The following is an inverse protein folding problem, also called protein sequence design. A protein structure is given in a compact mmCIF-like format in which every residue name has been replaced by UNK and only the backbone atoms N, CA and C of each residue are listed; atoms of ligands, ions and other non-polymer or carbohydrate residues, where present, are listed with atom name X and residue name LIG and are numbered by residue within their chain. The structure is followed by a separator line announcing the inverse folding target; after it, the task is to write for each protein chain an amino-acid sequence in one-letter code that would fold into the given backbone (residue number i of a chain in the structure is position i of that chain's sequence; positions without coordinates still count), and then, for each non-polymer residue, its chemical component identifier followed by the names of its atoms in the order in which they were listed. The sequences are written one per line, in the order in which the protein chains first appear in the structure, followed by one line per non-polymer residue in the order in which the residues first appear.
data_IF_270550111021
#
_entry.id   IF_270550111021
#
_cell.length_a   1.000
_cell.length_b   1.000
_cell.length_c   1.000
_cell.angle_alpha   90.00
_cell.angle_beta   90.00
_cell.angle_gamma   90.00
#
_symmetry.space_group_name_H-M   'P 1'
#
loop_
_entity.id
_entity.type
_entity.pdbx_description
1 polymer ?
#
# COMPACT_ATOMS: atom_id res chain seq x y z
N UNK A 1 -11.83 26.00 -3.32
CA UNK A 1 -11.04 25.06 -4.02
C UNK A 1 -11.73 23.94 -4.38
N UNK A 2 -11.17 23.85 -6.33
CA UNK A 2 -11.94 22.90 -7.40
C UNK A 2 -11.88 21.63 -6.39
N UNK A 3 -12.59 20.26 -6.41
CA UNK A 3 -12.51 18.95 -6.01
C UNK A 3 -11.58 18.71 -6.16
N UNK A 4 -11.20 18.66 -7.72
CA UNK A 4 -10.43 17.56 -8.61
C UNK A 4 -8.66 18.27 -7.97
N UNK A 5 -8.61 19.51 -7.43
CA UNK A 5 -7.23 20.42 -7.23
C UNK A 5 -6.98 19.79 -5.88
N UNK A 6 -8.16 19.48 -4.94
CA UNK A 6 -7.76 18.57 -3.74
C UNK A 6 -7.28 16.94 -3.70
N UNK A 7 -8.01 16.68 -4.39
CA UNK A 7 -7.82 15.33 -4.79
C UNK A 7 -6.03 14.62 -5.77
N UNK A 8 -5.79 15.99 -6.32
CA UNK A 8 -4.47 15.83 -6.69
C UNK A 8 -3.25 16.24 -6.15
N UNK A 9 -3.77 17.06 -5.20
CA UNK A 9 -2.76 17.41 -3.61
C UNK A 9 -2.70 15.99 -2.94
N UNK A 10 -4.10 15.23 -2.45
CA UNK A 10 -3.72 14.10 -1.75
C UNK A 10 -2.93 12.84 -2.30
N UNK A 11 -3.51 12.79 -3.26
CA UNK A 11 -2.87 11.92 -4.55
C UNK A 11 -1.20 12.27 -4.20
N UNK A 12 -0.39 13.35 -4.45
CA UNK A 12 1.25 13.68 -3.88
C UNK A 12 1.65 14.08 -2.91
N UNK A 13 0.61 14.14 -1.80
CA UNK A 13 0.97 14.15 -0.27
C UNK A 13 1.47 12.42 0.16
N UNK A 14 0.60 11.83 -0.63
CA UNK A 14 0.78 10.21 -0.01
C UNK A 14 1.67 9.44 -0.79
N UNK A 15 1.51 10.13 -1.68
CA UNK A 15 2.61 9.19 -2.92
C UNK A 15 4.28 9.90 -2.43
N UNK A 16 4.21 11.25 -2.18
CA UNK A 16 5.76 11.51 -1.83
C UNK A 16 5.86 10.97 -0.44
N UNK A 17 4.83 11.23 0.16
CA UNK A 17 5.18 10.64 1.98
C UNK A 17 5.55 9.25 2.09
N UNK A 18 5.17 8.07 1.16
CA UNK A 18 4.72 6.83 1.21
C UNK A 18 6.58 6.58 0.46
N UNK A 19 6.76 7.05 -0.51
CA UNK A 19 7.67 6.74 -1.24
C UNK A 19 9.10 7.61 -0.86
N UNK A 20 9.47 8.44 0.34
CA UNK A 20 9.93 9.03 0.92
C UNK A 20 10.34 7.87 2.69
N UNK A 21 9.13 7.32 3.07
CA UNK A 21 9.24 6.53 3.81
C UNK A 21 10.09 5.48 3.79
N UNK A 22 9.29 5.16 2.56
CA UNK A 22 9.98 3.50 1.88
C UNK A 22 11.71 3.68 1.78
N UNK A 23 12.00 4.84 1.09
CA UNK A 23 13.42 4.90 1.21
C UNK A 23 14.85 4.71 1.88
N UNK A 24 13.46 5.79 3.34
CA UNK A 24 14.67 5.93 4.01
C UNK A 24 14.29 4.47 5.25
N UNK A 25 13.67 4.03 4.52
CA UNK A 25 13.03 2.70 5.49
C UNK A 25 14.85 1.59 4.82
N UNK A 26 14.85 1.38 2.87
CA UNK A 26 15.58 0.55 2.85
C UNK A 26 17.09 1.09 3.14
N UNK A 27 17.37 2.38 3.18
CA UNK A 27 18.75 2.87 3.62
C UNK A 27 19.16 2.23 5.02
N UNK A 28 18.08 1.83 5.71
CA UNK A 28 18.38 1.13 7.08
C UNK A 28 18.10 -0.47 7.32
N UNK A 29 17.82 -0.85 6.14
CA UNK A 29 17.66 -2.82 6.33
C UNK A 29 19.30 -3.35 6.15
N UNK A 30 19.51 -4.11 6.21
CA UNK A 30 20.94 -4.89 6.63
C UNK A 30 21.33 -5.21 5.08
N UNK A 31 20.07 -5.98 4.28
CA UNK A 31 20.53 -5.99 2.75
C UNK A 31 21.07 -4.71 1.89
N UNK A 32 20.38 -3.60 2.46
CA UNK A 32 21.24 -2.74 2.11
C UNK A 32 22.48 -2.21 2.51
N UNK A 33 22.99 -2.43 3.55
CA UNK A 33 24.57 -2.15 4.30
C UNK A 33 25.34 -3.24 3.85
N UNK A 34 24.72 -4.26 3.31
CA UNK A 34 25.99 -4.84 2.88
C UNK A 34 25.70 -5.16 0.95
N UNK A 35 25.19 -4.38 0.44
CA UNK A 35 25.03 -3.73 -0.96
C UNK A 35 25.62 -2.58 -1.38
N UNK A 36 25.30 -1.45 -0.73
CA UNK A 36 26.16 -0.33 -0.88
C UNK A 36 27.51 0.01 -1.07
N UNK A 37 28.52 -0.97 -0.18
CA UNK A 37 29.74 -0.86 -0.47
C UNK A 37 30.20 -1.68 -1.75
N UNK A 38 29.59 -2.66 -1.89
CA UNK A 38 29.86 -2.95 -3.34
C UNK A 38 29.69 -2.55 -4.82
N UNK A 39 28.18 -1.90 -4.43
CA UNK A 39 27.93 -0.54 -5.30
C UNK A 39 28.72 -0.02 -5.74
N UNK A 40 29.32 0.93 -4.67
CA UNK A 40 30.04 1.86 -4.72
C UNK A 40 31.34 1.52 -4.61
N UNK A 41 32.14 0.13 -5.21
CA UNK A 41 32.89 -0.05 -5.29
C UNK A 41 33.28 0.24 -7.09
N UNK A 42 32.40 -0.01 -7.59
CA UNK A 42 32.39 0.14 -9.00
C UNK A 42 31.83 1.27 -9.74
N UNK A 43 30.55 2.38 -8.66
CA UNK A 43 29.90 3.66 -8.76
C UNK A 43 31.17 4.65 -8.51
N UNK A 44 31.97 4.64 -7.21
CA UNK A 44 32.48 5.47 -6.77
C UNK A 44 33.29 6.49 -7.71
N UNK A 45 34.07 5.31 -8.93
CA UNK A 45 34.97 6.57 -9.93
C UNK A 45 34.32 7.04 -10.89
N UNK A 46 32.96 6.64 -10.88
CA UNK A 46 32.07 7.36 -12.15
C UNK A 46 31.84 8.64 -11.01
N UNK A 47 31.32 8.48 -10.31
CA UNK A 47 30.35 10.11 -9.29
C UNK A 47 31.20 10.60 -8.89
N UNK A 48 32.91 10.34 -8.69
CA UNK A 48 33.85 11.32 -8.36
C UNK A 48 34.38 12.12 -9.50
N UNK A 49 34.18 11.59 -10.95
CA UNK A 49 34.58 12.14 -12.37
C UNK A 49 33.06 13.41 -12.56
N UNK A 50 32.05 13.08 -12.15
CA UNK A 50 31.02 14.31 -11.83
C UNK A 50 31.09 15.16 -10.96
N UNK A 51 32.69 14.95 -10.11
CA UNK A 51 32.37 15.92 -9.23
C UNK A 51 31.16 15.84 -7.87
N UNK A 52 30.85 14.36 -8.33
CA UNK A 52 29.88 14.03 -6.58
C UNK A 52 30.39 13.04 -6.24
N UNK A 53 30.17 13.61 -4.45
CA UNK A 53 31.02 12.68 -3.62
C UNK A 53 30.20 11.35 -3.47
N UNK A 54 31.15 9.97 -3.53
CA UNK A 54 29.98 9.06 -3.05
C UNK A 54 29.66 8.92 -1.50
N UNK A 55 29.72 9.85 -0.71
CA UNK A 55 29.18 10.12 0.83
C UNK A 55 27.47 10.40 0.66
N UNK A 56 26.81 11.39 -0.18
CA UNK A 56 26.17 11.90 -0.88
C UNK A 56 25.08 10.66 -1.68
N UNK A 57 25.77 9.41 -1.22
CA UNK A 57 25.24 8.73 -2.78
C UNK A 57 23.55 7.87 -2.06
N UNK A 58 23.35 8.18 -1.02
CA UNK A 58 21.87 7.80 -0.13
C UNK A 58 20.93 9.03 -0.44
N UNK A 59 21.32 10.33 -0.38
CA UNK A 59 20.41 11.05 -1.24
C UNK A 59 20.15 11.47 -1.91
N UNK A 60 21.42 11.06 -3.35
CA UNK A 60 21.13 10.89 -4.60
C UNK A 60 19.60 10.01 -5.13
N UNK A 61 20.14 8.99 -4.30
CA UNK A 61 18.92 7.97 -4.66
C UNK A 61 17.97 8.29 -3.93
N UNK A 62 17.47 8.53 -2.69
CA UNK A 62 16.52 9.59 -2.11
C UNK A 62 15.89 10.67 -3.45
N UNK A 63 16.87 11.60 -4.07
CA UNK A 63 16.56 12.46 -4.65
C UNK A 63 16.01 11.66 -6.22
N UNK A 64 16.47 10.87 -6.49
CA UNK A 64 16.27 10.05 -8.00
C UNK A 64 14.86 9.37 -7.56
N UNK A 65 14.69 8.67 -6.20
CA UNK A 65 13.13 7.85 -6.56
C UNK A 65 12.31 8.68 -6.01
N UNK A 66 12.59 9.89 -5.13
CA UNK A 66 11.13 11.14 -5.37
C UNK A 66 10.94 11.40 -6.51
N UNK A 67 12.05 12.13 -7.78
CA UNK A 67 11.76 12.59 -8.92
C UNK A 67 10.78 11.37 -9.46
N UNK A 68 10.85 10.06 -9.41
CA UNK A 68 10.35 9.01 -10.37
C UNK A 68 8.65 8.95 -9.77
N UNK A 69 8.86 9.08 -7.78
CA UNK A 69 7.53 9.51 -7.53
C UNK A 69 6.68 10.75 -8.12
N UNK A 70 7.15 11.75 -8.18
CA UNK A 70 6.68 12.88 -8.89
C UNK A 70 6.27 12.96 -10.11
N UNK A 71 6.96 11.97 -11.04
CA UNK A 71 7.09 11.92 -12.31
C UNK A 71 5.94 11.19 -12.66
N UNK A 72 5.59 9.83 -11.59
CA UNK A 72 4.39 9.20 -11.68
C UNK A 72 3.07 9.77 -11.75
N UNK A 73 3.15 10.49 -10.24
CA UNK A 73 1.86 11.31 -10.06
C UNK A 73 1.74 12.21 -11.06
N UNK A 74 2.69 13.06 -11.85
CA UNK A 74 2.24 13.90 -12.67
C UNK A 74 1.80 13.31 -14.56
N UNK A 75 2.29 12.51 -14.44
CA UNK A 75 0.92 11.28 -15.89
C UNK A 75 -0.03 11.20 -15.21
N UNK A 76 0.08 10.79 -13.83
CA UNK A 76 -1.59 10.94 -12.95
C UNK A 76 -2.53 9.59 -13.46
N UNK A 77 -2.27 8.86 -14.21
CA UNK A 77 -2.89 6.85 -14.91
C UNK A 77 -2.50 6.18 -13.83
N UNK A 78 -3.63 5.01 -14.33
CA UNK A 78 -3.46 3.92 -13.50
C UNK A 78 -1.78 3.00 -13.34
N UNK A 79 -1.80 2.98 -14.45
CA UNK A 79 -0.56 2.64 -15.00
C UNK A 79 0.83 2.90 -14.13
N UNK A 80 0.69 4.40 -13.85
CA UNK A 80 1.86 5.34 -13.38
C UNK A 80 1.86 4.61 -12.01
N UNK A 81 0.87 4.62 -10.91
CA UNK A 81 0.53 4.37 -10.06
C UNK A 81 0.51 2.66 -9.26
N UNK A 82 0.75 1.60 -10.43
CA UNK A 82 0.91 0.91 -10.46
C UNK A 82 2.20 0.30 -10.42
N UNK A 83 3.45 1.22 -12.08
CA UNK A 83 4.46 1.46 -11.00
C UNK A 83 5.21 1.92 -10.21
N UNK A 84 5.00 3.18 -9.80
CA UNK A 84 5.18 3.72 -8.30
C UNK A 84 4.83 2.56 -7.07
N UNK A 85 3.57 2.09 -7.12
CA UNK A 85 3.43 1.00 -6.06
C UNK A 85 4.69 -0.23 -5.79
N UNK A 86 4.67 -0.90 -7.01
CA UNK A 86 5.80 -1.85 -7.31
C UNK A 86 7.18 -1.07 -6.90
N UNK A 87 7.28 -0.20 -7.44
CA UNK A 87 8.60 0.56 -6.99
C UNK A 87 8.85 0.84 -5.59
N UNK A 88 7.98 1.15 -4.46
CA UNK A 88 7.83 1.25 -3.13
C UNK A 88 7.68 -0.33 -2.22
N UNK A 89 6.80 -1.04 -3.11
CA UNK A 89 7.35 -2.35 -2.61
C UNK A 89 8.67 -3.52 -2.82
N UNK A 90 9.36 -2.99 -3.87
CA UNK A 90 10.72 -3.34 -3.83
C UNK A 90 11.03 -2.77 -2.83
N UNK A 91 11.17 -1.41 -2.77
CA UNK A 91 12.06 -0.90 -1.99
C UNK A 91 12.10 -1.43 -0.31
N UNK A 92 10.50 -0.92 0.03
CA UNK A 92 10.41 -2.22 1.03
C UNK A 92 11.16 -3.54 1.53
N UNK A 93 10.79 -4.03 -0.16
CA UNK A 93 10.64 -5.65 0.43
C UNK A 93 12.31 -6.17 1.49
N UNK A 94 13.41 -5.65 1.12
CA UNK A 94 14.42 -5.63 2.27
C UNK A 94 14.17 -5.79 3.66
N UNK A 95 13.32 -4.78 3.90
CA UNK A 95 12.74 -4.74 5.20
C UNK A 95 11.54 -5.96 5.82
N UNK A 96 10.49 -6.46 5.18
CA UNK A 96 10.17 -8.00 5.31
C UNK A 96 10.82 -8.88 5.45
N UNK A 97 11.67 -8.90 4.34
CA UNK A 97 12.54 -9.75 4.80
C UNK A 97 13.79 -9.50 5.97
N UNK A 98 14.53 -8.57 6.76
CA UNK A 98 14.93 -8.50 7.94
C UNK A 98 14.08 -8.86 8.83
N UNK A 99 12.65 -8.71 9.15
CA UNK A 99 11.66 -8.63 9.81
C UNK A 99 10.70 -10.11 9.59
N UNK A 100 11.52 -10.73 8.67
CA UNK A 100 10.30 -11.97 8.25
C UNK A 100 11.48 -12.93 9.49
N UNK A 101 10.14 -13.67 10.13
CA UNK A 101 10.58 -14.84 10.94
C UNK A 101 11.34 -16.24 10.33
N UNK A 102 10.64 -16.22 8.86
CA UNK A 102 11.63 -16.99 7.92
C UNK A 102 13.00 -16.17 7.19
N UNK A 103 14.43 -16.96 7.89
CA UNK A 103 15.07 -16.78 6.84
C UNK A 103 15.41 -17.37 5.65
N UNK A 104 14.98 -17.02 4.62
CA UNK A 104 14.65 -16.98 3.19
C UNK A 104 16.00 -16.81 2.88
N UNK A 105 16.79 -15.82 2.92
CA UNK A 105 18.00 -15.44 2.28
C UNK A 105 18.83 -16.42 2.92
N UNK A 106 18.97 -17.01 4.32
CA UNK A 106 19.83 -18.01 4.48
C UNK A 106 20.18 -19.34 4.09
N UNK A 107 18.94 -19.88 3.58
CA UNK A 107 18.78 -20.50 2.23
C UNK A 107 20.07 -20.99 1.23
N UNK A 108 20.45 -19.45 0.85
CA UNK A 108 21.13 -18.95 -0.16
C UNK A 108 22.43 -18.45 0.21
N UNK A 109 22.77 -17.29 0.73
CA UNK A 109 24.15 -17.06 1.71
C UNK A 109 24.12 -16.97 3.06
N UNK A 110 24.47 -16.86 3.91
CA UNK A 110 24.51 -16.93 5.26
C UNK A 110 24.17 -14.99 5.73
N UNK A 111 23.03 -14.72 5.94
CA UNK A 111 22.05 -13.75 6.54
C UNK A 111 22.07 -13.60 7.51
N UNK A 112 22.47 -12.80 8.64
CA UNK A 112 22.52 -12.39 9.95
C UNK A 112 21.38 -11.15 9.70
N UNK A 113 20.21 -10.58 10.25
CA UNK A 113 19.68 -9.84 9.88
C UNK A 113 20.09 -8.72 11.28
N UNK A 114 20.34 -7.50 11.07
CA UNK A 114 20.95 -6.31 11.86
C UNK A 114 20.65 -5.09 11.27
N UNK A 115 18.96 -5.00 10.76
CA UNK A 115 18.54 -3.70 10.53
C UNK A 115 18.64 -2.41 11.50
N UNK A 116 18.35 -0.97 10.88
CA UNK A 116 18.88 0.23 12.14
C UNK A 116 17.18 0.62 12.54
N UNK A 117 16.41 0.17 12.22
CA UNK A 117 15.40 0.40 12.18
C UNK A 117 14.36 -0.62 13.23
N UNK A 118 13.22 -0.16 14.13
CA UNK A 118 12.61 -1.06 14.60
C UNK A 118 11.15 -1.76 13.87
N UNK A 119 10.54 -3.23 14.22
CA UNK A 119 9.24 -3.59 14.03
C UNK A 119 8.63 -2.56 13.92
N UNK A 120 8.18 -1.96 14.93
CA UNK A 120 7.22 -1.24 14.76
C UNK A 120 7.20 0.33 13.65
N UNK A 121 8.19 0.43 13.44
CA UNK A 121 8.24 1.63 12.59
C UNK A 121 8.05 1.16 10.59
N UNK A 122 8.60 -0.77 10.81
CA UNK A 122 8.18 -1.30 9.72
C UNK A 122 6.96 -1.45 9.16
N UNK A 123 6.18 -1.80 10.61
CA UNK A 123 4.82 -2.37 10.41
C UNK A 123 4.43 -0.82 10.03
N UNK A 124 4.33 0.67 10.63
CA UNK A 124 4.13 1.97 9.73
C UNK A 124 4.41 2.34 8.78
N UNK A 125 5.22 1.89 8.30
CA UNK A 125 5.72 2.31 6.73
C UNK A 125 4.43 0.95 5.39
N UNK A 126 4.69 0.23 6.30
CA UNK A 126 3.86 -0.95 5.83
C UNK A 126 2.08 -0.28 6.14
N UNK A 127 1.70 0.13 6.94
CA UNK A 127 0.23 0.97 7.51
C UNK A 127 0.28 1.84 5.71
N UNK A 128 1.10 2.98 6.06
CA UNK A 128 0.94 3.81 5.27
C UNK A 128 1.27 3.20 3.48
N UNK A 129 2.04 2.29 3.02
CA UNK A 129 1.95 2.03 1.95
C UNK A 129 0.40 1.25 1.25
N UNK A 130 -0.35 0.42 2.16
CA UNK A 130 -1.77 0.13 2.00
C UNK A 130 -2.74 1.47 2.03
N UNK A 131 -2.40 2.03 2.71
CA UNK A 131 -3.18 3.28 2.83
C UNK A 131 -3.17 4.39 1.30
N UNK A 132 -1.55 4.26 0.95
CA UNK A 132 -1.40 5.24 -0.26
C UNK A 132 -1.98 3.94 -1.42
N UNK A 133 -1.63 3.12 -1.43
CA UNK A 133 -1.91 2.16 -2.44
C UNK A 133 -4.19 2.26 -2.94
N UNK A 134 -4.39 1.83 -1.54
CA UNK A 134 -5.95 2.34 -1.89
C UNK A 134 -6.29 3.67 -1.92
N UNK A 135 -5.65 4.70 -1.47
CA UNK A 135 -5.51 6.16 -1.28
C UNK A 135 -5.67 6.22 -3.18
N UNK A 136 -4.53 5.73 -4.12
CA UNK A 136 -4.22 6.16 -5.23
C UNK A 136 -5.19 5.34 -6.28
N UNK A 137 -5.68 4.41 -5.49
CA UNK A 137 -6.23 3.20 -6.84
C UNK A 137 -7.53 4.03 -6.73
N UNK A 138 -8.50 4.18 -5.96
CA UNK A 138 -10.02 5.18 -5.79
C UNK A 138 -9.53 6.29 -6.00
N UNK A 139 -8.82 7.31 -5.84
CA UNK A 139 -8.56 8.75 -6.57
C UNK A 139 -8.63 8.67 -7.99
N UNK A 140 -7.98 7.24 -8.57
CA UNK A 140 -7.79 7.35 -10.01
C UNK A 140 -9.61 7.00 -10.67
N UNK A 141 -9.79 6.08 -10.39
CA UNK A 141 -11.21 6.01 -10.21
C UNK A 141 -12.53 6.66 -10.31
N UNK A 142 -12.03 7.89 -9.29
CA UNK A 142 -13.27 8.92 -8.87
C UNK A 142 -13.27 9.94 -10.22
N UNK A 143 -11.33 9.74 -10.30
CA UNK A 143 -11.02 10.95 -11.90
C UNK A 143 -11.65 10.64 -13.07
N UNK A 144 -11.95 9.60 -12.86
CA UNK A 144 -12.13 8.62 -14.66
C UNK A 144 -13.79 8.72 -14.49
N UNK A 145 -14.46 8.49 -13.50
CA UNK A 145 -16.27 8.63 -13.12
C UNK A 145 -16.19 10.14 -13.44
N UNK A 146 -15.93 10.77 -13.12
CA UNK A 146 -15.91 12.14 -13.21
C UNK A 146 -15.96 13.05 -14.35
N UNK A 147 -15.02 12.60 -15.57
CA UNK A 147 -14.85 13.01 -16.51
C UNK A 147 -15.81 12.10 -17.55
N UNK A 148 -16.35 11.09 -17.18
CA UNK A 148 -17.36 10.30 -17.59
C UNK A 148 -18.53 11.08 -17.87
N UNK A 149 -18.43 11.63 -16.20
CA UNK A 149 -20.04 12.20 -15.87
C UNK A 149 -19.90 13.75 -16.10
N UNK A 150 -18.87 14.38 -16.41
CA UNK A 150 -18.82 15.83 -17.09
C UNK A 150 -19.09 15.26 -18.77
N UNK A 151 -18.43 14.91 -19.33
CA UNK A 151 -18.74 14.04 -20.66
C UNK A 151 -20.26 13.44 -21.04
N UNK A 152 -20.93 13.41 -20.26
CA UNK A 152 -22.31 13.36 -20.73
C UNK A 152 -23.38 14.53 -19.98
N UNK A 153 -22.93 15.35 -19.82
CA UNK A 153 -23.27 17.03 -19.89
C UNK A 153 -23.84 16.95 -18.28
N UNK A 154 -23.30 15.95 -17.17
CA UNK A 154 -24.17 16.29 -15.93
C UNK A 154 -23.53 17.28 -15.27
N UNK A 155 -24.40 17.93 -14.67
CA UNK A 155 -24.20 19.01 -13.90
C UNK A 155 -22.74 19.24 -12.71
N UNK A 156 -21.60 19.97 -13.26
CA UNK A 156 -20.86 20.56 -12.16
C UNK A 156 -20.48 20.49 -10.72
N UNK A 157 -21.88 21.04 -10.37
CA UNK A 157 -21.88 21.04 -8.79
C UNK A 157 -22.27 20.06 -8.19
N UNK A 158 -23.31 18.75 -8.83
CA UNK A 158 -23.77 17.69 -8.41
C UNK A 158 -22.22 16.77 -8.77
N UNK A 159 -21.63 16.67 -9.53
CA UNK A 159 -20.74 16.23 -9.56
C UNK A 159 -19.51 16.55 -8.86
N UNK A 160 -19.33 17.71 -8.36
CA UNK A 160 -18.89 18.19 -7.07
C UNK A 160 -18.84 17.57 -5.68
N UNK A 161 -20.34 17.47 -5.55
CA UNK A 161 -20.93 16.86 -4.52
C UNK A 161 -20.67 15.28 -4.20
N UNK A 162 -20.73 15.00 -5.66
CA UNK A 162 -20.54 13.03 -4.92
C UNK A 162 -19.07 12.76 -5.17
N UNK A 163 -18.29 14.02 -5.50
CA UNK A 163 -16.93 13.43 -5.24
C UNK A 163 -16.53 13.95 -3.82
N UNK A 164 -16.88 15.11 -3.51
CA UNK A 164 -16.53 15.37 -2.34
C UNK A 164 -16.69 13.83 -1.16
N UNK A 165 -18.20 13.44 -1.21
CA UNK A 165 -18.80 12.22 -0.50
C UNK A 165 -17.83 11.14 -1.03
N UNK A 166 -17.52 10.68 -2.15
CA UNK A 166 -16.41 9.78 -2.28
C UNK A 166 -15.20 9.81 -1.76
N UNK A 167 -14.73 10.92 -1.49
CA UNK A 167 -13.39 11.17 -0.70
C UNK A 167 -13.95 11.25 0.39
N UNK A 168 -14.67 11.65 0.97
CA UNK A 168 -14.81 11.45 2.49
C UNK A 168 -15.03 9.88 2.57
N UNK A 169 -15.71 9.07 1.98
CA UNK A 169 -16.28 7.63 2.08
C UNK A 169 -14.39 6.62 1.74
N UNK A 170 -13.60 7.43 0.82
CA UNK A 170 -12.22 6.93 0.95
C UNK A 170 -11.47 6.51 1.96
N UNK A 171 -11.86 7.98 2.74
CA UNK A 171 -10.92 8.59 3.67
C UNK A 171 -11.32 7.50 5.11
N UNK A 172 -12.63 7.56 5.21
CA UNK A 172 -13.20 6.59 6.24
C UNK A 172 -12.50 4.61 6.43
N UNK A 173 -12.63 4.36 4.77
CA UNK A 173 -12.51 3.53 4.42
C UNK A 173 -10.83 2.66 4.59
N UNK A 174 -10.08 4.09 4.35
CA UNK A 174 -8.61 3.85 4.53
C UNK A 174 -8.17 4.12 6.56
N UNK A 175 -8.88 4.97 6.65
CA UNK A 175 -8.46 4.94 8.47
C UNK A 175 -9.10 3.76 9.21
N UNK A 176 -10.18 3.03 8.61
CA UNK A 176 -10.90 1.86 9.25
C UNK A 176 -9.90 0.69 9.11
N UNK A 177 -9.16 0.34 7.39
CA UNK A 177 -8.37 -0.58 7.84
C UNK A 177 -7.03 -0.50 8.00
N UNK A 178 -6.49 0.81 8.47
CA UNK A 178 -5.33 1.13 9.47
C UNK A 178 -5.91 0.72 10.61
N UNK A 179 -6.75 1.18 11.53
CA UNK A 179 -7.48 0.73 12.70
C UNK A 179 -7.46 -0.80 13.20
N UNK A 180 -8.16 -0.83 12.01
CA UNK A 180 -8.31 -2.40 12.43
C UNK A 180 -6.76 -3.41 12.06
N UNK A 181 -6.33 -3.10 11.03
CA UNK A 181 -4.56 -3.73 10.98
C UNK A 181 -3.25 -3.40 11.69
N UNK A 182 -4.01 -2.28 12.88
CA UNK A 182 -3.25 -1.45 13.61
C UNK A 182 -3.38 -2.81 15.08
N UNK A 183 -5.09 -2.58 15.38
CA UNK A 183 -5.73 -3.19 16.34
C UNK A 183 -5.31 -4.67 16.57
N UNK A 184 -5.31 -5.44 14.88
CA UNK A 184 -4.51 -6.88 14.72
C UNK A 184 -2.80 -7.07 15.48
N UNK A 185 -2.11 -5.87 15.06
CA UNK A 185 -0.72 -5.85 15.13
C UNK A 185 -0.59 -6.20 16.58
N UNK A 186 -1.21 -4.86 17.81
CA UNK A 186 -0.99 -5.02 18.94
C UNK A 186 -1.67 -5.84 20.12
N UNK A 187 -3.14 -6.65 19.32
CA UNK A 187 -3.63 -7.87 19.78
C UNK A 187 -3.31 -9.03 19.61
N UNK A 188 -2.06 -9.35 18.82
CA UNK A 188 -1.49 -10.59 17.85
C UNK A 188 -0.58 -10.94 19.20
N UNK A 189 0.02 -10.09 20.31
CA UNK A 189 0.89 -10.83 21.50
C UNK A 189 0.16 -11.31 21.96
N UNK A 190 -1.29 -10.51 22.65
CA UNK A 190 -2.46 -11.48 23.84
C UNK A 190 -2.76 -12.42 23.21
N UNK A 191 -2.99 -12.44 21.77
CA UNK A 191 -3.80 -13.96 21.71
C UNK A 191 -3.11 -14.39 21.24
N UNK A 192 -1.64 -13.89 21.01
CA UNK A 192 -0.92 -15.69 21.45
C UNK A 192 -0.21 -16.31 22.73
N UNK A 193 -0.32 -14.97 23.64
CA UNK A 193 -0.17 -15.61 25.06
C UNK A 193 -1.42 -16.59 25.63
N UNK A 194 -2.96 -16.26 25.39
CA UNK A 194 -3.74 -16.67 25.69
C UNK A 194 -4.10 -17.99 25.23
N UNK A 195 -3.51 -18.47 23.85
CA UNK A 195 -3.42 -19.54 23.00
C UNK A 195 -2.58 -20.37 23.69
N UNK A 196 -1.33 -20.12 23.67
CA UNK A 196 -0.06 -20.62 24.14
C UNK A 196 -0.75 -22.05 25.27
N UNK A 197 -1.34 -21.59 26.36
CA UNK A 197 -2.14 -21.95 27.19
C UNK A 197 -3.20 -22.79 27.20
N UNK A 198 -4.13 -22.69 26.11
CA UNK A 198 -4.69 -23.87 25.58
C UNK A 198 -4.53 -24.59 24.99
N UNK A 199 -3.78 -24.29 24.01
CA UNK A 199 -3.07 -25.24 22.26
C UNK A 199 -1.96 -26.14 22.95
N UNK A 200 -1.43 -25.63 24.27
CA UNK A 200 -0.15 -26.73 24.76
C UNK A 200 -0.81 -28.21 24.85
N UNK A 201 -1.94 -27.96 25.38
CA UNK A 201 -2.69 -29.96 25.14
C UNK A 201 -2.96 -30.27 24.16
N UNK A 202 -3.37 -29.89 23.04
CA UNK A 202 -3.34 -30.42 21.65
C UNK A 202 -2.30 -31.03 21.13
N UNK A 203 -2.44 -32.55 19.89
CA UNK A 203 -1.50 -32.85 19.51
C UNK A 203 -1.50 -32.11 18.18
N UNK A 204 0.05 -31.83 17.39
CA UNK A 204 -0.24 -31.57 16.17
C UNK A 204 -0.49 -30.10 16.10
N UNK A 205 -1.06 -28.70 16.94
CA UNK A 205 -1.33 -27.89 17.05
C UNK A 205 -1.84 -26.56 16.05
N UNK A 206 -0.67 -26.81 15.73
CA UNK A 206 -0.22 -26.16 14.30
C UNK A 206 -0.90 -26.25 12.85
N UNK A 207 -1.65 -27.63 12.78
CA UNK A 207 -2.14 -28.23 11.58
C UNK A 207 -3.94 -28.03 12.27
N UNK A 208 -4.12 -28.10 13.59
CA UNK A 208 -5.65 -27.91 14.42
C UNK A 208 -5.80 -26.16 13.49
N UNK A 209 -4.89 -25.68 14.15
CA UNK A 209 -5.28 -24.01 14.38
C UNK A 209 -5.22 -23.90 12.46
N UNK A 210 -4.13 -24.17 11.38
CA UNK A 210 -4.34 -24.26 10.46
C UNK A 210 -5.81 -24.17 9.60
N UNK A 211 -5.85 -25.87 9.80
CA UNK A 211 -7.80 -26.00 9.37
C UNK A 211 -8.58 -25.59 9.90
N UNK A 212 -8.53 -24.67 10.97
CA UNK A 212 -9.54 -23.69 11.38
C UNK A 212 -9.64 -22.52 10.64
N UNK A 213 -8.56 -22.02 10.27
CA UNK A 213 -7.94 -20.48 10.03
C UNK A 213 -8.68 -20.81 8.06
N UNK A 214 -8.08 -21.99 7.96
CA UNK A 214 -8.51 -22.41 6.20
C UNK A 214 -10.08 -22.49 5.93
N UNK A 215 -11.06 -22.84 7.32
CA UNK A 215 -12.34 -22.85 7.04
C UNK A 215 -12.54 -21.63 7.11
N UNK A 216 -12.34 -20.44 8.49
CA UNK A 216 -12.70 -19.40 8.27
C UNK A 216 -12.44 -18.51 7.34
N UNK A 217 -11.33 -18.58 6.44
CA UNK A 217 -11.05 -18.16 5.46
C UNK A 217 -12.03 -18.44 4.06
N UNK A 218 -11.98 -19.18 3.99
CA UNK A 218 -13.04 -19.64 3.08
C UNK A 218 -14.18 -19.29 3.44
N UNK A 219 -15.04 -19.66 4.61
CA UNK A 219 -16.63 -18.72 4.69
C UNK A 219 -16.34 -17.27 4.75
N UNK A 220 -15.30 -16.79 5.00
CA UNK A 220 -15.11 -15.43 4.60
C UNK A 220 -15.10 -15.06 3.48
N UNK A 221 -14.27 -15.34 2.56
CA UNK A 221 -14.55 -15.25 0.91
C UNK A 221 -15.77 -15.80 0.44
N UNK A 222 -16.31 -16.64 0.84
CA UNK A 222 -17.75 -17.26 0.73
C UNK A 222 -19.21 -15.88 0.75
N UNK A 223 -18.89 -15.14 2.01
CA UNK A 223 -19.77 -14.26 2.58
C UNK A 223 -19.53 -12.87 1.47
N UNK A 224 -17.80 -12.80 1.21
CA UNK A 224 -17.61 -11.64 0.46
C UNK A 224 -17.92 -11.76 -0.97
N UNK A 225 -18.00 -12.88 -1.96
CA UNK A 225 -18.77 -13.45 -2.53
C UNK A 225 -20.53 -13.46 -2.74
N UNK A 226 -20.97 -13.48 -1.96
CA UNK A 226 -22.30 -13.75 -1.61
C UNK A 226 -22.80 -11.67 -1.30
N UNK A 227 -22.03 -11.03 -0.47
CA UNK A 227 -22.36 -9.88 -0.64
C UNK A 227 -21.96 -9.26 -2.04
N UNK A 228 -21.24 -9.88 -3.01
CA UNK A 228 -21.22 -8.80 -4.12
C UNK A 228 -22.34 -8.89 -5.24
N UNK A 229 -23.25 -10.05 -4.88
CA UNK A 229 -24.25 -10.32 -6.03
C UNK A 229 -25.38 -10.04 -6.20
N UNK A 230 -26.04 -9.02 -5.02
CA UNK A 230 -27.26 -8.66 -4.76
C UNK A 230 -27.46 -6.85 -5.45
N UNK A 231 -27.35 -7.55 -6.63
CA UNK A 231 -27.65 -5.59 -7.75
C UNK A 231 -29.39 -5.99 -6.89
N UNK A 232 -30.10 -5.02 -6.88
CA UNK A 232 -31.61 -4.58 -6.81
C UNK A 232 -31.45 -4.67 -8.73
N UNK A 233 -32.08 -5.88 -8.96
CA UNK A 233 -32.51 -5.33 -10.22
C UNK A 233 -33.54 -4.28 -10.24
N UNK A 234 -33.19 -3.13 -10.76
CA UNK A 234 -34.16 -1.88 -11.47
C UNK A 234 -35.27 -1.77 -11.81
N UNK A 235 -36.55 -2.29 -10.57
CA UNK A 235 -37.88 -2.11 -10.89
C UNK A 235 -38.17 -1.04 -12.18
N UNK A 236 -38.28 -1.57 -13.11
CA UNK A 236 -38.18 -1.06 -14.66
C UNK A 236 -39.41 0.02 -14.70
N UNK A 237 -39.25 1.43 -15.21
CA UNK A 237 -39.73 2.34 -15.02
C UNK A 237 -40.77 1.79 -15.78
N UNK A 238 -41.98 1.84 -15.32
CA UNK A 238 -43.27 1.98 -16.55
C UNK A 238 -43.29 2.58 -17.99
N UNK A 239 -43.43 1.95 -19.21
CA UNK A 239 -43.50 2.46 -20.81
C UNK A 239 -45.00 3.49 -20.17
N UNK A 240 -44.53 5.02 -20.00
CA UNK A 240 -45.82 5.84 -20.30
C UNK A 240 -45.79 5.39 -21.71
N UNK A 241 -47.60 5.67 -21.13
CA UNK A 241 -48.43 6.31 -22.65
C UNK A 241 -48.41 6.41 -23.71
N UNK A 242 -48.84 5.73 -24.46
CA UNK A 242 -49.34 5.78 -25.67
C UNK A 242 -50.20 6.84 -26.07
N UNK A 243 -50.01 8.07 -26.70
CA UNK A 243 -50.90 8.78 -26.51
C UNK A 243 -51.43 8.34 -28.23
N UNK A 244 -52.87 8.59 -27.97
CA UNK A 244 -54.02 7.98 -29.49
C UNK A 244 -55.25 9.28 -29.31
#
# INVERSE_FOLDING_TARGET
MRTETGIRTVELGVALASTYMVAVTLAQTSIYGKLKPWILRFLAPLLLSFGADPAFFDIMILGVVLSISFLAWRRGDEAGFGRLFSLNMLMFFPAVIDFSMFNWVNLIFPYDPAPQVGDLWVFGVGLLLQATYLTLRYTVRFRGIREELIGRDADEGDVNEVSRGQMTYLVQLVLGTALISAGVYFGAPYVKNLLSAEVAGLPYPHVIIGVACTFLIAAAIILYLRGGGSRPEAVGEAPGEAEV
#
